data_IF_714091395500
#
_entry.id   IF_714091395500
#
_cell.length_a   1.000
_cell.length_b   1.000
_cell.length_c   1.000
_cell.angle_alpha   90.00
_cell.angle_beta   90.00
_cell.angle_gamma   90.00
#
_symmetry.space_group_name_H-M   'P 1'
#
loop_
_entity.id
_entity.type
_entity.pdbx_description
1 polymer ?
#
# COMPACT_ATOMS: atom_id res chain seq x y z
N UNK A 1 -9.64 13.81 -13.00
CA UNK A 1 -10.66 13.74 -13.76
C UNK A 1 -12.11 13.10 -13.94
N UNK A 2 -12.11 11.66 -13.49
CA UNK A 2 -13.04 10.92 -13.07
C UNK A 2 -13.57 11.33 -11.90
N UNK A 3 -13.00 11.77 -10.68
CA UNK A 3 -13.96 12.05 -9.58
C UNK A 3 -14.57 13.15 -10.00
N UNK A 4 -14.30 14.09 -10.75
CA UNK A 4 -14.82 15.37 -11.13
C UNK A 4 -15.81 15.40 -11.99
N UNK A 5 -15.66 14.22 -12.60
CA UNK A 5 -17.14 13.56 -13.77
C UNK A 5 -17.98 13.45 -12.96
N UNK A 6 -17.58 12.29 -12.08
CA UNK A 6 -18.38 11.55 -11.03
C UNK A 6 -19.37 12.78 -9.75
N UNK A 7 -18.68 13.78 -9.62
CA UNK A 7 -18.91 15.16 -8.85
C UNK A 7 -19.97 16.13 -9.82
N UNK A 8 -19.91 15.75 -10.97
CA UNK A 8 -20.29 17.34 -11.80
C UNK A 8 -21.94 16.50 -12.69
N UNK A 9 -22.28 15.21 -11.92
CA UNK A 9 -23.57 14.08 -12.52
C UNK A 9 -22.80 14.24 -13.70
N UNK A 10 -21.76 14.05 -14.10
CA UNK A 10 -21.39 12.70 -15.32
C UNK A 10 -21.38 11.94 -15.14
N UNK A 11 -21.97 11.27 -14.74
CA UNK A 11 -21.75 9.77 -14.29
C UNK A 11 -20.62 8.96 -13.95
N UNK A 12 -20.82 7.51 -14.07
CA UNK A 12 -19.50 6.69 -13.75
C UNK A 12 -18.30 6.40 -14.18
N UNK A 13 -17.09 6.32 -14.26
CA UNK A 13 -15.93 5.92 -15.02
C UNK A 13 -15.27 4.63 -14.77
N UNK A 14 -15.01 3.48 -15.53
CA UNK A 14 -14.06 2.38 -14.92
C UNK A 14 -12.61 2.65 -15.28
N UNK A 15 -11.73 2.78 -14.33
CA UNK A 15 -10.65 2.31 -14.71
C UNK A 15 -9.49 1.08 -14.15
N UNK A 16 -9.09 1.03 -15.33
CA UNK A 16 -8.18 -0.21 -14.58
C UNK A 16 -6.36 0.50 -15.10
N UNK A 17 -6.37 0.26 -13.06
CA UNK A 17 -4.93 0.26 -13.22
C UNK A 17 -4.06 -0.74 -13.41
N UNK A 18 -3.37 -1.06 -14.14
CA UNK A 18 -2.88 -2.11 -14.32
C UNK A 18 -1.49 -2.07 -13.27
N UNK A 19 -1.60 -2.71 -12.29
CA UNK A 19 -0.04 -3.35 -10.91
C UNK A 19 0.10 -4.84 -11.32
N UNK A 20 0.91 -5.22 -9.86
CA UNK A 20 1.40 -6.44 -10.16
C UNK A 20 1.63 -6.58 -8.60
N UNK A 21 1.27 -7.76 -8.28
CA UNK A 21 1.45 -8.42 -6.68
C UNK A 21 2.68 -9.07 -6.38
N UNK A 22 3.51 -8.24 -5.79
CA UNK A 22 5.56 -9.04 -5.47
C UNK A 22 5.21 -10.07 -4.95
N UNK A 23 4.55 -10.14 -3.92
CA UNK A 23 4.29 -11.23 -2.87
C UNK A 23 3.39 -12.04 -3.24
N UNK A 24 3.63 -13.20 -2.31
CA UNK A 24 1.94 -14.01 -2.35
C UNK A 24 0.73 -13.82 -2.40
N UNK A 25 -0.12 -14.41 -2.57
CA UNK A 25 -1.02 -14.40 -1.93
C UNK A 25 -1.85 -13.77 -0.44
N UNK A 26 -1.05 -14.50 0.04
CA UNK A 26 -1.62 -14.21 1.72
C UNK A 26 0.28 -14.86 2.07
N UNK A 27 0.45 -14.40 3.78
CA UNK A 27 1.59 -14.75 4.24
C UNK A 27 2.03 -15.98 4.31
N UNK A 28 1.05 -16.98 3.95
CA UNK A 28 1.39 -18.46 3.58
C UNK A 28 1.78 -18.91 2.14
N UNK A 29 1.83 -17.73 1.00
CA UNK A 29 2.01 -18.77 -0.14
C UNK A 29 2.95 -17.78 -0.93
N UNK A 30 3.88 -19.06 -1.00
CA UNK A 30 5.41 -18.48 -1.56
C UNK A 30 5.63 -18.12 -2.39
N UNK A 31 3.99 -18.04 -3.55
CA UNK A 31 3.98 -17.64 -5.07
C UNK A 31 4.60 -18.30 -5.87
N UNK A 32 5.98 -19.61 -5.56
CA UNK A 32 6.47 -19.64 -6.86
C UNK A 32 5.75 -20.88 -7.52
N UNK A 33 4.32 -21.66 -7.15
CA UNK A 33 3.71 -22.16 -8.09
C UNK A 33 3.15 -22.00 -9.31
N UNK A 34 2.93 -20.56 -9.78
CA UNK A 34 2.29 -19.92 -10.79
C UNK A 34 2.92 -18.95 -11.18
N UNK A 35 3.88 -18.54 -11.12
CA UNK A 35 4.30 -17.36 -11.59
C UNK A 35 6.12 -18.02 -11.36
N UNK A 36 6.61 -17.04 -12.20
CA UNK A 36 8.52 -17.02 -12.47
C UNK A 36 9.03 -16.08 -11.55
N UNK A 37 10.03 -15.81 -11.22
CA UNK A 37 11.10 -15.54 -10.46
C UNK A 37 11.55 -13.85 -11.28
N UNK A 38 11.62 -14.46 -12.51
CA UNK A 38 11.62 -13.43 -13.49
C UNK A 38 10.54 -12.77 -13.87
N UNK A 39 9.08 -12.72 -14.15
CA UNK A 39 8.15 -12.15 -14.06
C UNK A 39 8.04 -11.13 -12.92
N UNK A 40 8.76 -11.48 -11.76
CA UNK A 40 7.86 -10.63 -10.65
C UNK A 40 9.45 -9.57 -10.66
N UNK A 41 10.61 -9.98 -11.04
CA UNK A 41 11.61 -9.11 -10.97
C UNK A 41 11.64 -7.98 -12.18
N UNK A 42 11.09 -8.36 -13.38
CA UNK A 42 11.00 -7.78 -14.29
C UNK A 42 9.27 -6.58 -13.60
N UNK A 43 8.86 -7.05 -12.62
CA UNK A 43 7.38 -5.82 -12.21
C UNK A 43 8.47 -4.74 -11.31
N UNK A 44 9.21 -5.63 -10.30
CA UNK A 44 9.73 -4.96 -9.51
C UNK A 44 10.85 -3.75 -9.92
N UNK A 45 11.44 -3.83 -10.81
CA UNK A 45 11.91 -2.88 -11.75
C UNK A 45 10.91 -1.37 -11.76
N UNK A 46 9.52 -1.95 -12.20
CA UNK A 46 8.41 -1.13 -12.05
C UNK A 46 7.51 -0.33 -11.13
N UNK A 47 8.67 -0.55 -9.59
CA UNK A 47 7.75 -0.25 -8.82
C UNK A 47 7.79 1.56 -8.13
N UNK A 48 6.79 1.73 -8.42
CA UNK A 48 5.97 3.13 -8.44
C UNK A 48 6.61 3.90 -7.39
N UNK A 49 7.08 3.44 -6.06
CA UNK A 49 8.03 4.03 -5.25
C UNK A 49 8.89 4.81 -5.74
N UNK A 50 9.82 3.59 -6.29
CA UNK A 50 11.03 3.96 -6.68
C UNK A 50 11.15 4.66 -8.30
N UNK A 51 10.21 4.50 -8.62
CA UNK A 51 10.31 5.20 -10.05
C UNK A 51 9.90 6.84 -9.79
N UNK A 52 8.86 7.11 -8.62
CA UNK A 52 8.24 8.02 -8.22
C UNK A 52 9.45 9.44 -7.89
N UNK A 53 10.19 8.52 -6.72
CA UNK A 53 11.29 9.17 -6.27
C UNK A 53 12.40 9.24 -6.76
N UNK A 54 12.77 8.59 -7.85
CA UNK A 54 13.57 9.10 -9.01
C UNK A 54 12.87 10.45 -9.50
N UNK A 55 12.24 10.20 -9.99
CA UNK A 55 11.97 11.66 -11.00
C UNK A 55 11.08 12.89 -10.25
N UNK A 56 11.26 12.53 -8.89
CA UNK A 56 11.01 13.96 -7.91
C UNK A 56 12.41 14.76 -7.58
N UNK A 57 13.48 13.88 -7.21
CA UNK A 57 15.19 13.82 -7.44
C UNK A 57 15.41 14.76 -8.86
N UNK A 58 15.38 13.90 -9.87
CA UNK A 58 15.75 14.58 -11.28
C UNK A 58 14.61 15.84 -11.44
N UNK A 59 13.57 15.79 -11.41
CA UNK A 59 13.10 17.13 -11.44
C UNK A 59 13.44 18.62 -10.17
N UNK A 60 14.50 18.05 -9.23
CA UNK A 60 14.43 19.10 -7.90
C UNK A 60 13.26 19.49 -7.58
N UNK A 61 12.13 18.76 -6.86
CA UNK A 61 10.86 18.73 -6.72
C UNK A 61 11.12 18.91 -5.22
N UNK A 62 11.79 17.46 -4.44
CA UNK A 62 11.68 17.56 -3.37
C UNK A 62 13.52 17.03 -2.91
N UNK A 63 13.84 17.86 -2.27
CA UNK A 63 15.30 17.34 -1.70
C UNK A 63 15.32 15.62 -1.36
N UNK A 64 16.89 15.17 -1.27
CA UNK A 64 16.97 14.11 -1.08
C UNK A 64 16.74 13.54 0.50
N UNK A 65 17.45 14.41 1.41
CA UNK A 65 17.04 14.26 2.79
C UNK A 65 15.19 13.94 2.98
N UNK A 66 14.56 14.62 2.17
CA UNK A 66 12.97 14.50 2.61
C UNK A 66 13.01 12.95 2.17
N UNK A 67 13.52 12.38 1.51
CA UNK A 67 12.90 11.03 1.57
C UNK A 67 13.45 9.95 2.75
N UNK A 68 14.19 10.44 3.02
CA UNK A 68 15.19 9.46 4.73
C UNK A 68 14.14 10.33 5.80
N UNK A 69 13.28 11.24 5.91
CA UNK A 69 12.74 11.80 7.14
C UNK A 69 11.11 11.38 6.64
N UNK A 70 11.03 11.16 5.53
CA UNK A 70 9.57 10.31 5.05
C UNK A 70 9.97 8.95 5.75
N UNK A 71 10.51 7.96 5.42
CA UNK A 71 10.86 6.66 6.00
C UNK A 71 11.12 6.69 7.29
N UNK A 72 11.72 7.62 8.24
CA UNK A 72 11.58 7.44 9.62
C UNK A 72 10.13 8.17 10.38
N UNK A 73 9.86 8.86 9.63
CA UNK A 73 8.39 9.11 10.40
C UNK A 73 7.54 7.80 10.20
N UNK A 74 7.46 7.16 8.81
CA UNK A 74 7.14 6.33 8.39
C UNK A 74 7.20 4.92 9.22
N UNK A 75 8.53 4.44 9.92
CA UNK A 75 8.57 3.79 10.67
C UNK A 75 8.04 3.87 12.14
N UNK A 76 8.21 4.88 12.72
CA UNK A 76 7.89 5.43 13.86
C UNK A 76 6.44 5.10 13.89
N UNK A 77 5.32 5.98 13.24
CA UNK A 77 4.22 5.65 13.11
C UNK A 77 3.69 4.09 13.21
N UNK A 78 4.03 3.05 12.36
CA UNK A 78 4.36 1.67 12.18
C UNK A 78 4.42 1.09 13.70
N UNK A 79 5.74 2.17 14.44
CA UNK A 79 5.90 1.16 15.80
C UNK A 79 5.02 1.55 16.52
N UNK A 80 3.85 2.59 16.84
CA UNK A 80 3.19 3.19 17.58
C UNK A 80 2.13 2.41 17.45
N UNK A 81 1.41 2.25 16.15
CA UNK A 81 0.62 1.35 15.99
C UNK A 81 0.70 -0.51 16.17
N UNK A 82 1.77 -0.75 16.09
CA UNK A 82 1.96 -2.02 16.41
C UNK A 82 2.10 -2.08 17.85
N UNK A 83 2.68 -1.48 18.86
CA UNK A 83 3.06 -0.94 20.13
C UNK A 83 1.39 -0.81 20.69
N UNK A 84 0.76 0.06 19.88
CA UNK A 84 -0.49 0.16 20.35
C UNK A 84 -1.60 -1.07 20.51
N UNK A 85 -1.44 -1.72 18.71
CA UNK A 85 -2.41 -3.36 18.72
C UNK A 85 -2.08 -4.33 19.74
N UNK A 86 -1.01 -4.14 20.36
CA UNK A 86 0.25 -5.28 20.99
C UNK A 86 -0.21 -5.06 22.18
N UNK A 87 -0.86 -3.73 22.90
CA UNK A 87 -1.24 -3.37 24.65
C UNK A 87 -2.98 -3.47 24.59
N UNK A 88 -3.68 -3.47 23.36
CA UNK A 88 -4.84 -3.29 23.50
C UNK A 88 -5.39 -4.56 24.05
N UNK A 89 -6.33 -4.55 24.95
CA UNK A 89 -7.19 -5.89 25.30
C UNK A 89 -7.65 -6.45 24.41
N UNK A 90 -7.56 -7.87 24.72
CA UNK A 90 -8.61 -8.58 23.87
C UNK A 90 -9.59 -8.50 24.14
N UNK A 91 -10.90 -8.54 22.98
CA UNK A 91 -12.66 -8.43 23.24
C UNK A 91 -12.90 -9.46 23.89
N UNK A 92 -13.98 -8.78 24.95
CA UNK A 92 -14.45 -9.48 25.40
C UNK A 92 -15.13 -10.33 24.62
N UNK A 93 -15.57 -12.06 25.22
CA UNK A 93 -16.24 -13.08 24.36
C UNK A 93 -17.84 -12.57 24.49
N UNK A 94 -18.05 -11.92 25.34
CA UNK A 94 -19.59 -11.12 25.49
C UNK A 94 -19.67 -10.44 24.17
N UNK A 95 -18.97 -9.68 23.95
CA UNK A 95 -19.26 -8.60 22.65
C UNK A 95 -19.72 -9.58 21.05
N UNK A 96 -19.59 -10.59 21.12
CA UNK A 96 -19.78 -11.85 19.87
C UNK A 96 -20.24 -11.59 19.39
N UNK A 97 -21.84 -11.12 19.64
CA UNK A 97 -23.07 -11.14 19.20
C UNK A 97 -23.47 -9.65 19.07
N UNK A 98 -23.07 -8.50 19.41
CA UNK A 98 -23.30 -7.20 19.37
C UNK A 98 -23.87 -6.72 17.86
N UNK A 99 -23.43 -7.30 16.99
CA UNK A 99 -23.73 -7.11 15.58
C UNK A 99 -24.06 -8.06 14.79
N UNK A 100 -24.42 -9.23 14.90
CA UNK A 100 -25.49 -9.84 14.82
C UNK A 100 -27.13 -9.61 15.32
N UNK A 101 -27.65 -10.00 14.25
CA UNK A 101 -28.97 -9.91 14.28
C UNK A 101 -30.04 -10.84 15.10
#
# INVERSE_FOLDING_TARGET
EAVNRARSNGGPTLIEAKTYRMVGHHEGDPGTDYRTREEVEQWKVRCPIKTLREKLLDTGMVPAESFERIEEEAQHWLDDAVQFAKQSPEPSPSTARDHGF
#
